data_IF_860814302157
#
_entry.id   IF_860814302157
#
_cell.length_a   1.000
_cell.length_b   1.000
_cell.length_c   1.000
_cell.angle_alpha   90.00
_cell.angle_beta   90.00
_cell.angle_gamma   90.00
#
_symmetry.space_group_name_H-M   'P 1'
#
loop_
_entity.id
_entity.type
_entity.pdbx_description
1 polymer ?
#
# COMPACT_ATOMS: atom_id res chain seq x y z
N UNK A 1 13.33 12.52 -8.50
CA UNK A 1 12.91 12.81 -7.25
C UNK A 1 11.71 11.55 -6.39
N UNK A 2 12.40 11.32 -5.08
CA UNK A 2 11.72 10.49 -4.74
C UNK A 2 10.16 10.84 -4.06
N UNK A 3 9.60 10.77 -4.23
CA UNK A 3 7.91 11.01 -3.65
C UNK A 3 7.61 10.10 -2.59
N UNK A 4 7.18 10.56 -1.41
CA UNK A 4 7.09 9.24 -0.11
C UNK A 4 8.20 8.96 0.70
N UNK A 5 8.00 8.15 1.28
CA UNK A 5 9.45 7.48 2.29
C UNK A 5 9.68 8.07 3.67
N UNK A 6 8.38 8.51 4.12
CA UNK A 6 8.39 9.04 5.78
C UNK A 6 8.41 8.15 6.48
N UNK A 7 8.37 6.76 5.96
CA UNK A 7 8.13 5.28 6.89
C UNK A 7 6.70 5.37 7.54
N UNK A 8 6.41 3.68 8.09
CA UNK A 8 5.43 3.81 8.70
C UNK A 8 5.23 5.04 10.52
N UNK A 9 3.68 5.57 10.10
CA UNK A 9 2.90 5.31 9.87
C UNK A 9 1.89 6.31 9.15
N UNK A 10 3.31 7.54 8.28
CA UNK A 10 3.10 8.55 7.62
C UNK A 10 3.71 8.92 5.75
N UNK A 11 4.24 7.50 5.54
CA UNK A 11 4.90 7.04 4.18
C UNK A 11 4.04 5.81 4.34
N UNK A 12 4.63 5.07 3.26
CA UNK A 12 4.33 3.98 2.75
C UNK A 12 2.71 3.16 2.33
N UNK A 13 1.66 4.61 1.56
CA UNK A 13 0.75 4.08 1.40
C UNK A 13 0.08 3.01 0.48
N UNK A 14 1.19 2.31 0.00
CA UNK A 14 1.20 1.05 -0.89
C UNK A 14 1.12 -0.13 -0.02
N UNK A 15 1.67 -0.12 1.63
CA UNK A 15 2.25 -1.20 2.22
C UNK A 15 0.59 -2.56 2.92
N UNK A 16 1.71 -3.08 3.00
CA UNK A 16 0.62 -4.38 3.63
C UNK A 16 0.74 -3.62 5.42
N UNK A 17 1.33 -3.12 5.69
CA UNK A 17 1.22 -2.46 7.42
C UNK A 17 -0.24 -0.91 7.42
N UNK A 18 -0.30 -0.54 6.09
CA UNK A 18 -0.95 0.58 6.46
C UNK A 18 -2.47 -0.23 5.59
N UNK A 19 -2.77 -1.16 4.60
CA UNK A 19 -3.97 -1.79 4.48
C UNK A 19 -4.14 -2.82 5.21
N UNK A 20 -3.48 -3.47 6.43
CA UNK A 20 -4.04 -4.00 7.56
C UNK A 20 -4.51 -3.35 8.92
N UNK A 21 -3.47 -1.92 9.04
CA UNK A 21 -4.08 -1.24 10.08
C UNK A 21 -5.55 -0.99 9.63
N UNK A 22 -5.53 0.02 8.38
CA UNK A 22 -7.23 0.26 8.03
C UNK A 22 -8.10 -0.87 7.84
N UNK A 23 -7.86 -2.12 7.56
CA UNK A 23 -8.53 -3.47 8.02
C UNK A 23 -8.94 -3.69 9.74
N UNK A 24 -8.13 -3.45 10.26
CA UNK A 24 -8.03 -3.62 11.95
C UNK A 24 -9.19 -2.60 12.39
N UNK A 25 -8.89 -1.22 11.65
CA UNK A 25 -9.68 -0.44 12.32
C UNK A 25 -10.97 -0.36 11.75
N UNK A 26 -11.53 -0.92 10.68
CA UNK A 26 -12.82 -1.51 10.67
C UNK A 26 -13.45 -2.30 11.05
N UNK A 27 -12.54 -3.40 11.42
CA UNK A 27 -12.69 -4.56 12.29
C UNK A 27 -13.49 -3.70 13.93
N UNK A 28 -12.33 -2.73 14.19
CA UNK A 28 -13.36 -2.13 15.41
C UNK A 28 -14.88 -1.38 15.74
N UNK A 29 -14.76 -0.08 14.02
CA UNK A 29 -15.75 0.25 14.01
C UNK A 29 -17.21 -0.86 13.90
N UNK A 30 -16.65 -2.16 13.10
CA UNK A 30 -18.26 -2.87 13.18
C UNK A 30 -18.02 -3.92 14.52
N UNK A 31 -16.64 -3.89 15.53
CA UNK A 31 -17.25 -4.43 16.99
C UNK A 31 -18.79 -3.20 17.79
N UNK A 32 -18.35 -2.01 16.91
CA UNK A 32 -19.11 -1.26 17.90
C UNK A 32 -20.01 -0.61 16.91
N UNK A 33 -20.84 -1.61 15.85
CA UNK A 33 -21.85 -1.68 15.05
C UNK A 33 -21.69 -0.65 14.11
N UNK A 34 -20.43 0.21 14.45
CA UNK A 34 -20.80 1.75 13.68
C UNK A 34 -20.76 1.77 11.98
N UNK A 35 -19.55 0.41 11.90
CA UNK A 35 -19.67 0.20 10.23
C UNK A 35 -20.77 -1.58 10.59
N UNK A 36 -21.37 -1.95 9.47
CA UNK A 36 -21.67 -3.21 9.07
C UNK A 36 -20.36 -3.97 9.28
N UNK A 37 -21.10 -5.51 9.46
CA UNK A 37 -20.19 -6.63 9.54
C UNK A 37 -20.30 -7.36 8.52
N UNK A 38 -18.81 -7.98 7.48
CA UNK A 38 -18.78 -8.94 6.73
C UNK A 38 -17.73 -10.15 7.66
N UNK A 39 -18.10 -11.18 6.50
CA UNK A 39 -16.76 -12.09 6.69
C UNK A 39 -15.75 -11.99 6.55
N UNK A 40 -14.55 -11.01 6.11
CA UNK A 40 -13.63 -10.34 6.55
C UNK A 40 -13.64 -9.81 7.78
N UNK A 41 -14.20 -8.87 7.83
CA UNK A 41 -14.33 -8.33 8.94
C UNK A 41 -14.43 -9.46 10.58
N UNK A 42 -15.28 -10.22 10.10
CA UNK A 42 -15.72 -11.16 11.56
C UNK A 42 -14.51 -12.40 11.32
N UNK A 43 -13.78 -12.30 10.38
CA UNK A 43 -12.44 -13.20 10.41
C UNK A 43 -11.34 -12.69 10.96
N UNK A 44 -11.07 -10.81 11.30
CA UNK A 44 -10.41 -10.57 11.69
C UNK A 44 -10.45 -10.70 13.22
N UNK A 45 -11.75 -10.06 13.69
CA UNK A 45 -12.24 -9.91 14.91
C UNK A 45 -12.51 -11.26 15.51
N UNK A 46 -12.30 -12.57 14.64
CA UNK A 46 -12.27 -13.56 15.29
C UNK A 46 -10.91 -14.29 15.69
N UNK A 47 -9.51 -13.72 15.42
CA UNK A 47 -8.30 -13.94 15.88
C UNK A 47 -8.28 -13.33 17.30
N UNK A 48 -8.85 -12.21 17.80
CA UNK A 48 -9.16 -11.81 18.86
C UNK A 48 -10.43 -12.38 20.01
N UNK A 49 -11.08 -13.03 19.26
CA UNK A 49 -12.31 -13.68 19.86
C UNK A 49 -13.12 -12.52 20.38
N UNK A 50 -13.36 -11.82 19.57
CA UNK A 50 -14.38 -10.87 19.40
C UNK A 50 -14.22 -9.44 20.83
N UNK A 51 -13.08 -9.59 21.30
CA UNK A 51 -12.83 -9.13 22.69
C UNK A 51 -12.12 -7.81 22.53
N UNK A 52 -12.64 -6.36 22.94
CA UNK A 52 -12.34 -5.65 22.99
C UNK A 52 -11.13 -5.16 23.68
N UNK A 53 -10.97 -5.61 24.63
CA UNK A 53 -9.36 -5.74 25.67
C UNK A 53 -8.28 -6.40 25.17
N UNK A 54 -8.53 -7.56 24.56
CA UNK A 54 -7.52 -8.04 23.59
C UNK A 54 -7.04 -7.84 23.10
N UNK A 55 -8.10 -6.96 21.81
CA UNK A 55 -7.74 -6.24 20.55
C UNK A 55 -7.03 -4.66 20.81
N UNK A 56 -7.28 -4.65 21.97
CA UNK A 56 -6.79 -3.44 22.15
C UNK A 56 -4.96 -3.33 22.26
N UNK A 57 -5.07 -4.18 23.81
CA UNK A 57 -3.84 -4.92 23.84
C UNK A 57 -2.77 -5.24 23.50
N UNK A 58 -3.51 -6.39 22.54
CA UNK A 58 -2.66 -6.09 20.98
C UNK A 58 -2.08 -5.06 20.46
N UNK A 59 -3.30 -3.92 19.63
CA UNK A 59 -2.89 -3.36 19.10
C UNK A 59 -2.00 -2.19 19.79
N UNK A 60 -1.50 -2.40 21.43
CA UNK A 60 -0.40 -1.29 22.02
C UNK A 60 1.24 -1.91 21.55
N UNK A 61 1.08 -3.19 21.28
CA UNK A 61 1.95 -3.85 20.92
C UNK A 61 2.54 -3.96 19.63
N UNK A 62 1.52 -3.92 18.41
CA UNK A 62 1.67 -4.60 17.43
C UNK A 62 2.79 -3.62 16.42
N UNK A 63 3.47 -4.09 15.80
CA UNK A 63 4.77 -3.31 14.70
C UNK A 63 3.95 -3.71 13.90
N UNK A 64 4.67 -2.82 12.43
CA UNK A 64 4.17 -2.49 11.26
C UNK A 64 4.44 -4.34 10.48
N UNK A 65 4.77 -5.01 10.79
CA UNK A 65 4.93 -6.05 9.97
C UNK A 65 3.24 -7.31 10.86
N UNK A 66 3.23 -6.91 12.21
CA UNK A 66 1.88 -7.91 12.53
C UNK A 66 0.58 -7.18 12.00
N UNK A 67 0.96 -6.10 11.37
CA UNK A 67 -0.52 -5.30 10.25
C UNK A 67 -0.18 -5.59 8.81
N UNK A 68 1.08 -5.68 8.35
CA UNK A 68 0.96 -6.52 7.75
C UNK A 68 1.10 -7.91 7.34
N UNK A 69 0.43 -8.37 8.28
CA UNK A 69 0.21 -10.06 8.23
C UNK A 69 -1.03 -10.27 8.05
N UNK A 70 -2.25 -8.85 7.75
CA UNK A 70 -3.39 -8.95 7.58
C UNK A 70 -3.60 -9.05 5.96
N UNK A 71 -2.64 -8.90 5.11
CA UNK A 71 -2.54 -8.23 4.05
C UNK A 71 -3.52 -9.05 2.95
N UNK A 72 -2.38 -10.63 2.99
CA UNK A 72 -3.47 -11.43 2.57
C UNK A 72 -4.69 -11.95 2.39
N UNK A 73 -5.06 -11.93 3.79
CA UNK A 73 -6.73 -11.89 3.69
C UNK A 73 -7.65 -11.02 3.57
N UNK A 74 -7.12 -9.71 3.71
CA UNK A 74 -7.55 -8.93 2.76
C UNK A 74 -7.94 -9.23 1.10
N UNK A 75 -7.13 -9.07 0.75
CA UNK A 75 -6.99 -9.56 -0.93
C UNK A 75 -7.58 -10.64 -1.06
N UNK A 76 -7.65 -11.71 -0.58
CA UNK A 76 -8.31 -13.22 -0.53
C UNK A 76 -10.08 -12.56 -0.54
N UNK A 77 -10.28 -11.66 0.71
CA UNK A 77 -11.62 -11.56 1.07
C UNK A 77 -12.10 -10.59 -0.36
N UNK A 78 -11.21 -9.78 -0.74
CA UNK A 78 -11.87 -8.55 -1.97
C UNK A 78 -11.92 -9.64 -3.15
N UNK A 79 -11.09 -10.73 -3.21
CA UNK A 79 -11.67 -11.22 -4.66
C UNK A 79 -12.64 -12.42 -4.73
N UNK A 80 -13.15 -12.54 -3.28
CA UNK A 80 -14.63 -12.97 -2.94
C UNK A 80 -15.50 -12.45 -2.73
N UNK A 81 -15.57 -11.08 -3.13
CA UNK A 81 -16.68 -9.88 -3.32
C UNK A 81 -16.85 -9.46 -1.78
N UNK A 82 -16.01 -9.65 -0.86
CA UNK A 82 -16.27 -8.69 0.66
C UNK A 82 -16.12 -7.62 -0.15
N UNK A 83 -16.59 -6.62 0.57
CA UNK A 83 -17.17 -5.68 0.07
C UNK A 83 -16.03 -4.48 1.11
N UNK A 84 -15.63 -4.91 2.31
CA UNK A 84 -14.77 -4.18 2.89
C UNK A 84 -13.30 -4.52 2.79
N UNK A 85 -13.22 -5.67 1.61
CA UNK A 85 -12.19 -6.38 1.21
C UNK A 85 -12.19 -5.36 -0.20
N UNK A 86 -12.87 -5.47 -0.90
CA UNK A 86 -13.10 -4.92 -2.23
C UNK A 86 -12.45 -3.15 -1.63
N UNK A 87 -13.44 -2.16 -0.87
CA UNK A 87 -13.35 -1.09 -0.68
C UNK A 87 -11.61 -0.94 0.04
N UNK A 88 -11.03 -1.82 0.70
CA UNK A 88 -9.40 -1.48 1.17
C UNK A 88 -8.75 -1.44 0.12
N UNK A 89 -8.63 -2.15 -0.83
CA UNK A 89 -7.69 -2.94 -1.86
C UNK A 89 -7.74 -1.54 -2.94
N UNK A 90 -8.91 -1.28 -2.86
CA UNK A 90 -9.41 0.04 -4.39
C UNK A 90 -8.67 1.18 -3.62
N UNK A 91 -8.86 1.52 -2.02
CA UNK A 91 -8.63 2.62 -1.85
C UNK A 91 -6.93 2.64 -1.52
N UNK A 92 -6.25 1.44 -1.31
CA UNK A 92 -4.89 1.37 -1.25
C UNK A 92 -4.00 1.60 -2.86
N UNK A 93 -5.21 1.15 -4.11
CA UNK A 93 -4.32 1.27 -5.21
C UNK A 93 -4.84 2.85 -5.93
N UNK A 94 -5.89 3.08 -4.96
CA UNK A 94 -5.53 4.74 -5.33
C UNK A 94 -5.00 5.62 -5.23
N UNK A 95 -4.59 5.20 -3.52
CA UNK A 95 -3.03 5.67 -3.36
C UNK A 95 -1.82 5.95 -3.39
N UNK A 96 -1.86 4.48 -3.93
CA UNK A 96 -0.54 4.12 -4.83
C UNK A 96 -0.52 4.81 -6.38
N UNK A 97 -1.82 4.90 -6.82
CA UNK A 97 -1.99 5.23 -8.40
C UNK A 97 -1.73 6.85 -8.27
N UNK A 98 -2.18 7.61 -7.18
CA UNK A 98 -1.78 9.26 -6.99
C UNK A 98 -0.33 9.43 -7.18
N UNK A 99 0.28 8.72 -6.31
CA UNK A 99 2.02 8.81 -6.32
C UNK A 99 2.52 8.51 -7.83
N UNK A 100 2.05 7.22 -8.23
CA UNK A 100 2.45 7.22 -9.74
C UNK A 100 1.85 8.01 -10.55
N UNK A 101 1.12 9.01 -10.21
CA UNK A 101 0.66 9.66 -11.64
C UNK A 101 1.42 10.87 -11.62
N UNK A 102 1.86 11.41 -10.00
CA UNK A 102 2.63 12.27 -9.42
C UNK A 102 3.71 12.59 -10.17
N UNK A 103 4.54 11.05 -10.08
CA UNK A 103 6.08 10.77 -10.64
C UNK A 103 6.04 11.13 -12.08
N UNK A 104 5.20 10.21 -13.03
CA UNK A 104 5.25 10.50 -14.32
C UNK A 104 4.56 12.16 -14.44
N UNK A 105 3.59 12.96 -14.03
CA UNK A 105 3.42 14.45 -14.56
C UNK A 105 4.95 15.13 -14.34
N UNK A 106 6.05 14.63 -13.64
CA UNK A 106 7.26 15.24 -13.32
C UNK A 106 8.29 14.94 -14.15
N UNK A 107 8.20 13.98 -14.86
CA UNK A 107 8.66 13.16 -16.32
C UNK A 107 9.37 11.86 -15.80
N UNK A 108 8.90 11.13 -14.92
CA UNK A 108 9.23 9.93 -14.97
C UNK A 108 8.83 9.15 -16.41
N UNK A 109 9.98 8.24 -16.51
CA UNK A 109 9.72 7.71 -18.10
C UNK A 109 8.64 6.59 -17.61
N UNK A 110 8.81 5.22 -16.83
CA UNK A 110 8.59 4.35 -16.35
C UNK A 110 8.19 4.63 -14.68
N UNK A 111 7.38 4.00 -13.69
CA UNK A 111 7.37 3.77 -12.75
C UNK A 111 7.16 1.90 -12.68
N UNK A 112 8.56 1.80 -11.44
CA UNK A 112 8.22 0.44 -10.66
C UNK A 112 7.19 0.15 -9.76
N UNK A 113 6.81 -0.91 -9.33
CA UNK A 113 6.11 -1.32 -8.02
C UNK A 113 7.56 -2.33 -7.26
N UNK A 114 7.50 -1.88 -6.10
CA UNK A 114 8.51 -2.53 -5.02
C UNK A 114 7.48 -2.93 -3.89
N UNK A 115 8.19 -4.03 -3.54
CA UNK A 115 7.43 -5.29 -1.85
C UNK A 115 6.42 -6.04 -2.45
N UNK A 116 6.07 -6.07 -1.31
CA UNK A 116 4.97 -7.54 -1.34
C UNK A 116 3.52 -7.16 -1.60
N UNK A 117 3.18 -5.99 -2.10
CA UNK A 117 1.91 -5.46 -2.65
C UNK A 117 2.25 -5.25 -3.97
N UNK A 118 3.07 -5.40 -4.21
CA UNK A 118 3.12 -5.16 -5.66
C UNK A 118 2.37 -5.56 -6.74
N UNK A 119 2.55 -7.11 -7.12
CA UNK A 119 1.53 -7.79 -7.65
C UNK A 119 0.58 -8.02 -7.35
N UNK A 120 -0.42 -8.08 -5.88
CA UNK A 120 -1.69 -8.70 -5.86
C UNK A 120 -2.36 -7.41 -5.99
N UNK A 121 -1.58 -5.81 -6.30
CA UNK A 121 -2.36 -4.43 -6.01
C UNK A 121 -2.60 -4.32 -7.74
N UNK A 122 -1.28 -4.97 -8.82
CA UNK A 122 -1.51 -4.63 -9.98
C UNK A 122 -3.21 -4.91 -10.80
N UNK A 123 -3.44 -5.66 -10.39
CA UNK A 123 -5.03 -5.89 -11.20
C UNK A 123 -5.86 -4.66 -11.11
N UNK A 124 -5.94 -4.13 -9.56
CA UNK A 124 -6.91 -3.38 -9.46
C UNK A 124 -6.19 -1.50 -9.53
N UNK A 125 -4.92 -1.30 -10.47
CA UNK A 125 -4.59 -0.11 -10.89
C UNK A 125 -5.47 0.66 -11.81
N UNK A 126 -5.70 1.60 -12.08
CA UNK A 126 -6.00 2.47 -13.01
C UNK A 126 -5.59 1.90 -14.23
N UNK A 127 -6.21 1.48 -15.40
CA UNK A 127 -5.08 1.28 -16.55
C UNK A 127 -4.48 2.45 -17.82
N UNK A 128 -5.17 3.57 -17.05
CA UNK A 128 -3.74 4.63 -17.52
C UNK A 128 -2.56 4.40 -17.22
N UNK A 129 -2.08 3.73 -15.66
CA UNK A 129 -0.54 3.29 -15.39
C UNK A 129 0.03 2.41 -16.24
N UNK A 130 -0.67 1.22 -16.54
CA UNK A 130 -0.41 0.42 -17.19
C UNK A 130 0.61 0.05 -17.78
N UNK A 131 0.80 1.10 -19.35
CA UNK A 131 1.88 1.40 -20.04
C UNK A 131 3.18 1.71 -19.68
N UNK A 132 3.06 2.37 -18.29
CA UNK A 132 3.98 2.86 -17.38
C UNK A 132 4.61 2.14 -16.42
N UNK A 133 4.12 0.96 -16.10
CA UNK A 133 4.03 -0.03 -15.04
C UNK A 133 6.12 -0.72 -15.85
N UNK A 134 6.45 -0.73 -15.18
CA UNK A 134 7.40 -1.86 -15.62
C UNK A 134 8.06 -2.69 -14.43
N UNK A 135 8.34 -4.16 -14.44
CA UNK A 135 8.81 -4.73 -13.67
C UNK A 135 10.17 -4.14 -12.83
N UNK A 136 10.50 -4.21 -11.43
CA UNK A 136 11.43 -3.80 -10.93
C UNK A 136 12.35 -5.16 -11.28
N UNK A 137 13.49 -4.60 -12.10
CA UNK A 137 14.72 -5.14 -12.16
C UNK A 137 15.51 -4.54 -11.44
N UNK A 138 16.05 -6.29 -10.43
CA UNK A 138 16.21 -6.36 -9.38
C UNK A 138 17.64 -5.80 -8.76
N UNK A 139 17.76 -4.37 -9.80
CA UNK A 139 19.15 -3.50 -8.92
C UNK A 139 18.52 -2.23 -8.73
N UNK A 140 18.50 -1.65 -7.65
CA UNK A 140 18.50 -0.78 -7.04
C UNK A 140 19.05 0.30 -7.13
N UNK A 141 20.36 0.26 -7.73
CA UNK A 141 21.84 1.01 -7.97
C UNK A 141 21.39 1.45 -9.46
N UNK A 142 20.81 1.16 -10.53
CA UNK A 142 20.17 1.74 -11.43
C UNK A 142 19.43 2.81 -11.57
N UNK A 143 18.12 3.04 -10.77
CA UNK A 143 17.78 4.28 -10.04
C UNK A 143 18.67 5.22 -10.11
N UNK A 144 19.34 4.58 -8.72
CA UNK A 144 19.88 6.38 -8.24
C UNK A 144 21.45 6.65 -9.23
N UNK A 145 21.74 5.47 -10.02
CA UNK A 145 22.93 5.93 -10.96
C UNK A 145 21.66 6.88 -12.09
N UNK A 146 20.85 6.67 -12.80
CA UNK A 146 20.20 7.39 -13.81
C UNK A 146 19.82 9.05 -13.28
N UNK A 147 19.35 8.97 -11.71
CA UNK A 147 19.20 10.50 -11.15
C UNK A 147 20.41 10.92 -10.72
N UNK A 148 21.77 10.44 -10.48
CA UNK A 148 22.69 10.95 -10.59
C UNK A 148 23.46 11.49 -11.61
N UNK A 149 23.16 10.85 -12.98
CA UNK A 149 23.58 11.26 -13.99
C UNK A 149 23.08 12.56 -15.03
N UNK A 150 21.73 12.71 -14.45
CA UNK A 150 21.18 13.58 -14.55
C UNK A 150 21.24 14.90 -13.79
N UNK A 151 21.86 14.85 -13.05
CA UNK A 151 22.38 15.80 -11.90
C UNK A 151 23.18 16.87 -12.22
N UNK A 152 24.21 15.52 -12.77
CA UNK A 152 25.88 15.82 -13.11
C UNK A 152 25.75 16.51 -14.57
N UNK A 153 24.72 16.45 -15.59
CA UNK A 153 24.54 16.78 -16.83
C UNK A 153 24.13 18.18 -16.58
N UNK A 154 23.77 18.46 -15.66
CA UNK A 154 23.36 20.14 -15.63
C UNK A 154 25.16 21.20 -15.44
N UNK A 155 25.59 21.18 -14.97
CA UNK A 155 27.20 21.94 -15.02
C UNK A 155 27.86 21.59 -16.08
N UNK A 156 27.92 22.66 -17.54
CA UNK A 156 28.78 22.61 -18.26
C UNK A 156 28.49 22.72 -19.44
N UNK A 157 28.30 24.16 -19.30
CA UNK A 157 28.82 24.86 -20.92
C UNK A 157 28.25 26.38 -21.44
N UNK A 158 29.39 27.54 -21.06
CA UNK A 158 29.41 28.49 -21.56
C UNK A 158 30.39 29.14 -20.67
N UNK A 159 31.39 29.40 -21.55
CA UNK A 159 31.62 30.67 -22.43
C UNK A 159 32.50 29.64 -22.93
#
# INVERSE_FOLDING_TARGET
HCIGGFGFPLGDQGSGAIIGRSALRRAALSLDNLLPASPLLDDLLGQFNRDRDVFADWARHALPRDYAQFAPRIFAAAAQGDRHGHALVEETAQAVARLALELLARGAPCIALVGGLARPLAPYLPHQLRPHLVEAKRDPLDGAIMMARRAAGSEGWSS
#
